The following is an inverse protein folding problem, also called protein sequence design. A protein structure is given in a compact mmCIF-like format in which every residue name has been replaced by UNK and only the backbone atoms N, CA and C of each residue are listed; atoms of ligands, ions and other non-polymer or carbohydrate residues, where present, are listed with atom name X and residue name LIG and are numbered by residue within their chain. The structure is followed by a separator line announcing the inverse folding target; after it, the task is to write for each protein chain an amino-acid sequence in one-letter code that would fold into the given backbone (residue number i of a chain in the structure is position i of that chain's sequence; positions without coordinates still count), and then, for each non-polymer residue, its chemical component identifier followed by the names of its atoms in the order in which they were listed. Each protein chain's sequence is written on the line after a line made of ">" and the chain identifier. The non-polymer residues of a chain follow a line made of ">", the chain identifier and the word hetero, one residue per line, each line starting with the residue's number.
data_IF_293523742147
#
_entry.id   IF_293523742147
#
_cell.length_a   1.000
_cell.length_b   1.000
_cell.length_c   1.000
_cell.angle_alpha   90.00
_cell.angle_beta   90.00
_cell.angle_gamma   90.00
#
_symmetry.space_group_name_H-M   'P 1'
#
loop_
_entity.id
_entity.type
_entity.pdbx_description
1 polymer ?
#
# COMPACT_ATOMS: atom_id res chain seq x y z
N UNK A 1 20.70 1.39 -0.72
CA UNK A 1 20.30 0.38 -0.08
C UNK A 1 21.39 -0.76 0.19
N UNK A 2 22.09 -0.76 -0.95
CA UNK A 2 23.70 -1.82 -0.89
C UNK A 2 24.38 -1.42 0.33
N UNK A 3 24.78 -0.04 0.57
CA UNK A 3 25.75 0.27 1.58
C UNK A 3 24.87 -0.20 2.84
N UNK A 4 24.04 -1.10 3.11
CA UNK A 4 22.80 -1.28 4.24
C UNK A 4 22.95 -0.27 5.59
N UNK A 5 22.92 1.41 5.19
CA UNK A 5 22.80 2.21 6.00
C UNK A 5 21.32 2.00 6.98
N UNK A 6 20.37 1.16 6.55
CA UNK A 6 19.00 1.00 7.57
C UNK A 6 19.12 -0.83 7.01
N UNK A 7 18.52 -1.26 8.33
CA UNK A 7 17.99 -2.87 8.16
C UNK A 7 17.39 -3.23 7.22
N UNK A 8 16.26 -2.21 7.34
CA UNK A 8 15.00 -2.86 6.22
C UNK A 8 15.07 -1.78 4.72
N UNK A 9 15.51 -1.97 3.60
CA UNK A 9 15.38 -1.47 2.32
C UNK A 9 13.71 -0.47 2.37
N UNK A 10 12.80 -1.12 2.78
CA UNK A 10 12.01 -0.16 2.58
C UNK A 10 11.55 0.80 3.44
N UNK A 11 12.31 1.13 4.30
CA UNK A 11 12.26 1.89 4.92
C UNK A 11 12.76 3.67 4.48
N UNK A 12 13.84 3.25 4.00
CA UNK A 12 14.07 4.20 3.03
C UNK A 12 13.95 4.62 1.81
N UNK A 13 13.01 4.08 0.83
CA UNK A 13 12.26 4.23 0.06
C UNK A 13 10.85 4.86 0.27
N UNK A 14 10.16 4.44 1.36
CA UNK A 14 9.38 5.80 1.84
C UNK A 14 9.21 6.59 2.45
N UNK A 15 10.99 7.10 2.52
CA UNK A 15 10.71 8.38 3.06
C UNK A 15 10.83 9.75 2.10
N UNK A 16 9.75 10.57 2.67
CA UNK A 16 9.59 11.88 1.76
C UNK A 16 11.08 12.55 1.57
N UNK A 17 11.67 13.55 0.36
CA UNK A 17 11.98 14.20 0.66
C UNK A 17 11.88 15.70 1.68
N UNK A 18 12.92 16.16 1.92
CA UNK A 18 12.61 17.61 2.37
C UNK A 18 12.55 19.07 1.89
N UNK A 19 13.37 18.43 0.66
CA UNK A 19 13.48 19.92 -0.24
C UNK A 19 13.43 18.74 -1.83
N UNK A 20 13.42 19.52 -2.72
CA UNK A 20 12.50 19.61 -4.34
C UNK A 20 14.03 17.99 -4.80
N UNK A 21 13.73 16.94 -5.71
CA UNK A 21 14.20 16.37 -6.16
C UNK A 21 15.61 16.26 -6.77
N UNK A 22 15.83 17.65 -7.70
CA UNK A 22 16.53 17.69 -8.39
C UNK A 22 17.63 18.34 -6.88
N UNK A 23 17.33 19.23 -5.70
CA UNK A 23 18.31 19.87 -5.43
C UNK A 23 18.81 18.47 -4.63
N UNK A 24 18.45 17.44 -4.38
CA UNK A 24 18.85 16.17 -3.44
C UNK A 24 19.22 15.96 -4.57
N UNK A 25 19.04 15.44 -5.64
CA UNK A 25 20.19 14.85 -6.61
C UNK A 25 21.27 15.57 -6.99
N UNK A 26 21.50 16.80 -6.95
CA UNK A 26 22.52 17.59 -6.98
C UNK A 26 23.49 17.48 -5.56
N UNK A 27 23.04 17.24 -4.70
CA UNK A 27 23.81 17.40 -3.14
C UNK A 27 24.04 16.08 -2.88
N UNK A 28 23.30 14.53 -3.90
CA UNK A 28 24.19 13.28 -3.91
C UNK A 28 25.29 13.06 -4.59
N UNK A 29 25.57 13.93 -5.51
CA UNK A 29 26.81 13.60 -6.90
C UNK A 29 27.89 13.65 -5.46
N UNK A 30 28.18 14.55 -4.34
CA UNK A 30 29.39 15.11 -3.95
C UNK A 30 29.35 13.70 -2.43
N UNK A 31 28.51 13.11 -2.41
CA UNK A 31 28.23 11.80 -1.39
C UNK A 31 29.32 11.14 -1.77
N UNK A 32 30.67 10.35 -0.76
CA UNK A 32 31.02 9.16 -1.25
C UNK A 32 29.93 7.95 -1.11
N UNK A 33 29.64 7.19 -1.82
CA UNK A 33 28.61 5.95 -1.39
C UNK A 33 29.52 4.90 -0.55
N UNK A 34 30.58 5.00 -0.49
CA UNK A 34 31.37 3.90 0.24
C UNK A 34 31.58 4.20 1.63
N UNK A 35 31.04 5.07 2.18
CA UNK A 35 30.93 5.57 3.74
C UNK A 35 29.35 5.61 4.13
N UNK A 36 29.27 4.91 5.12
CA UNK A 36 28.36 4.65 5.83
C UNK A 36 27.51 6.02 6.43
N UNK A 37 28.42 6.83 6.81
CA UNK A 37 28.02 7.50 7.96
C UNK A 37 28.29 8.83 7.08
N UNK A 38 29.07 9.20 6.38
CA UNK A 38 28.15 10.23 5.23
C UNK A 38 27.19 9.94 4.55
N UNK A 39 26.71 8.95 4.08
CA UNK A 39 25.10 8.15 3.53
C UNK A 39 24.26 8.42 4.54
N UNK A 40 24.30 8.34 5.51
CA UNK A 40 23.39 8.67 6.83
C UNK A 40 23.02 9.89 6.71
N UNK A 41 24.62 10.36 7.10
CA UNK A 41 24.15 12.33 7.32
C UNK A 41 23.51 12.73 5.89
N UNK A 42 23.93 12.07 5.32
CA UNK A 42 23.23 12.61 3.75
C UNK A 42 21.54 12.54 4.22
N UNK A 43 21.35 11.08 4.19
CA UNK A 43 20.01 10.69 4.25
C UNK A 43 19.02 11.65 5.55
N UNK A 44 19.70 12.32 6.49
CA UNK A 44 19.37 12.80 7.57
C UNK A 44 19.20 14.07 7.43
N UNK A 45 19.90 14.77 6.67
CA UNK A 45 19.73 16.13 5.89
C UNK A 45 19.08 16.22 5.20
N UNK A 46 18.43 15.20 4.00
CA UNK A 46 17.86 15.65 2.86
C UNK A 46 16.29 14.89 3.05
N UNK A 47 16.17 14.00 4.00
CA UNK A 47 14.77 12.99 3.83
C UNK A 47 13.67 13.02 5.32
N UNK A 48 12.74 13.01 5.29
CA UNK A 48 11.72 13.02 6.21
C UNK A 48 11.91 11.83 6.97
N UNK A 49 11.13 11.69 8.27
CA UNK A 49 10.93 10.51 8.68
C UNK A 49 10.40 8.93 7.68
N UNK A 50 10.34 7.60 7.59
CA UNK A 50 9.22 7.25 6.38
C UNK A 50 7.91 7.40 6.84
N UNK A 51 7.08 7.07 6.72
CA UNK A 51 5.71 7.78 7.14
C UNK A 51 4.87 8.83 7.47
N UNK A 52 6.12 10.16 7.15
CA UNK A 52 6.02 11.40 7.56
C UNK A 52 4.70 12.15 6.69
N UNK A 53 4.27 10.95 5.56
CA UNK A 53 3.85 11.45 4.32
C UNK A 53 2.58 11.56 4.41
N UNK A 54 1.92 10.64 5.55
CA UNK A 54 1.04 10.24 6.27
C UNK A 54 0.32 11.04 7.35
N UNK A 55 -0.73 11.28 7.44
CA UNK A 55 -0.97 11.59 8.84
C UNK A 55 -2.52 10.94 9.60
N UNK A 56 -2.95 10.64 10.66
CA UNK A 56 -3.80 10.18 11.41
C UNK A 56 -5.23 10.90 10.68
N UNK A 57 -6.57 9.98 10.70
CA UNK A 57 -7.26 10.26 10.08
C UNK A 57 -8.46 10.34 11.17
N UNK A 58 -9.15 11.24 11.54
CA UNK A 58 -10.06 11.22 12.78
C UNK A 58 -11.05 10.26 12.27
N UNK A 59 -11.71 8.98 13.13
CA UNK A 59 -13.19 8.25 13.05
C UNK A 59 -14.15 9.47 13.16
N UNK A 60 -15.68 8.67 12.51
CA UNK A 60 -16.65 10.07 12.07
C UNK A 60 -17.14 10.51 13.93
N UNK A 61 -17.09 11.40 14.61
CA UNK A 61 -17.66 12.09 15.39
C UNK A 61 -18.86 11.60 16.22
N UNK A 62 -19.44 10.72 15.62
CA UNK A 62 -20.59 9.76 16.41
C UNK A 62 -20.62 7.91 16.18
N UNK A 63 -19.38 8.28 16.14
CA UNK A 63 -19.06 6.97 15.83
C UNK A 63 -18.74 5.78 17.22
N UNK A 64 -19.42 4.71 17.31
CA UNK A 64 -19.63 4.01 18.71
C UNK A 64 -19.26 2.25 17.99
N UNK A 65 -18.38 2.00 18.56
CA UNK A 65 -18.32 0.40 18.02
C UNK A 65 -19.54 -0.38 18.22
N UNK A 66 -20.18 -1.04 17.74
CA UNK A 66 -20.78 -2.48 16.96
C UNK A 66 -20.18 -3.52 17.69
N UNK A 67 -21.07 -3.75 18.91
CA UNK A 67 -20.58 -5.30 19.02
C UNK A 67 -21.93 -6.17 18.51
N UNK A 68 -21.92 -7.73 18.13
CA UNK A 68 -22.88 -8.57 17.85
C UNK A 68 -23.66 -8.76 19.45
N UNK A 69 -25.14 -8.84 18.71
CA UNK A 69 -25.77 -8.95 20.13
C UNK A 69 -25.41 -10.19 21.40
N UNK A 70 -25.13 -11.33 20.44
CA UNK A 70 -24.44 -12.26 21.26
C UNK A 70 -23.02 -12.51 21.05
N UNK A 71 -22.16 -12.08 22.20
CA UNK A 71 -20.65 -12.18 22.11
C UNK A 71 -20.45 -12.70 23.59
N UNK A 72 -19.90 -13.58 24.04
CA UNK A 72 -19.45 -14.43 25.49
C UNK A 72 -18.63 -13.10 25.93
N UNK A 73 -18.53 -13.30 26.98
CA UNK A 73 -17.66 -12.57 27.61
C UNK A 73 -16.49 -12.10 27.52
N UNK A 74 -15.76 -13.97 27.71
CA UNK A 74 -14.19 -13.50 26.83
C UNK A 74 -13.98 -12.91 25.69
N UNK A 75 -15.10 -12.65 24.58
CA UNK A 75 -14.37 -11.89 23.89
C UNK A 75 -15.42 -10.58 23.74
N UNK A 76 -15.38 -9.98 24.83
CA UNK A 76 -15.74 -8.73 24.23
C UNK A 76 -14.57 -7.53 24.70
N UNK A 77 -13.26 -7.91 25.44
CA UNK A 77 -12.05 -7.53 25.31
C UNK A 77 -11.80 -7.10 24.51
N UNK A 78 -11.42 -8.89 23.54
CA UNK A 78 -10.70 -8.54 22.30
C UNK A 78 -11.34 -8.12 21.28
N UNK A 79 -12.50 -8.03 21.21
CA UNK A 79 -13.59 -6.84 20.41
C UNK A 79 -13.30 -5.75 20.74
N UNK A 80 -13.06 -5.02 21.92
CA UNK A 80 -12.81 -4.12 22.18
C UNK A 80 -11.43 -3.08 21.90
N UNK A 81 -10.43 -4.31 22.03
CA UNK A 81 -9.06 -4.06 21.68
C UNK A 81 -9.05 -4.08 20.12
N UNK A 82 -9.87 -4.61 19.01
CA UNK A 82 -9.71 -4.32 17.28
C UNK A 82 -10.43 -3.19 17.54
N UNK A 83 -11.71 -2.99 17.75
CA UNK A 83 -12.20 -1.44 17.61
C UNK A 83 -11.12 -0.30 17.75
N UNK A 84 -10.23 -0.74 19.05
CA UNK A 84 -9.53 0.34 19.26
C UNK A 84 -8.30 0.59 18.56
N UNK A 85 -7.77 -0.71 17.57
CA UNK A 85 -6.82 -0.15 16.54
C UNK A 85 -7.50 1.03 15.44
N UNK A 86 -8.74 0.82 15.03
CA UNK A 86 -9.32 1.55 14.18
C UNK A 86 -8.53 2.98 13.74
N UNK A 87 -8.55 3.74 14.98
CA UNK A 87 -7.96 5.37 14.98
C UNK A 87 -6.44 5.06 14.74
N UNK A 88 -6.32 4.08 15.58
CA UNK A 88 -4.55 3.93 15.28
C UNK A 88 -3.73 3.75 13.62
N UNK A 89 -4.73 2.99 13.10
CA UNK A 89 -4.26 2.36 11.48
C UNK A 89 -4.58 3.59 9.96
N UNK A 90 -5.82 4.20 10.57
CA UNK A 90 -6.51 5.12 9.60
C UNK A 90 -5.59 6.22 9.25
N UNK A 91 -5.63 6.53 8.12
CA UNK A 91 -4.81 7.57 8.00
C UNK A 91 -5.72 8.18 6.21
N UNK A 92 -4.92 9.54 6.19
CA UNK A 92 -4.78 10.19 5.20
C UNK A 92 -3.81 10.65 4.49
N UNK A 93 -3.94 10.87 3.36
CA UNK A 93 -2.30 11.79 2.70
C UNK A 93 -2.33 12.79 3.17
N UNK A 94 -0.40 13.12 3.42
CA UNK A 94 -0.33 14.78 3.51
C UNK A 94 -1.16 15.58 1.54
N UNK A 95 -1.37 16.34 1.57
CA UNK A 95 -1.42 17.40 0.36
C UNK A 95 -0.38 17.84 0.03
N UNK A 96 0.30 18.31 0.74
CA UNK A 96 1.79 19.22 0.53
C UNK A 96 2.97 18.25 -0.35
N UNK A 97 3.19 19.03 -1.30
CA UNK A 97 4.87 18.27 -2.07
C UNK A 97 4.62 16.88 -2.83
N UNK A 98 3.47 17.03 -3.60
CA UNK A 98 3.65 15.32 -4.09
C UNK A 98 4.85 14.92 -4.79
N UNK A 99 5.71 15.89 -5.38
CA UNK A 99 6.62 15.96 -6.02
C UNK A 99 8.11 14.88 -4.92
N UNK A 100 7.78 15.06 -3.98
CA UNK A 100 8.76 14.99 -2.92
C UNK A 100 8.39 13.08 -2.38
N UNK A 101 7.17 12.69 -2.55
CA UNK A 101 7.04 11.34 -1.93
C UNK A 101 7.09 10.35 -3.04
N UNK A 102 6.79 9.04 -2.67
CA UNK A 102 6.56 8.00 -3.24
C UNK A 102 4.94 7.51 -3.08
N UNK A 103 4.26 8.27 -2.08
CA UNK A 103 2.82 7.69 -1.82
C UNK A 103 2.21 8.19 -2.75
N UNK A 104 0.97 7.48 -3.38
CA UNK A 104 0.01 8.01 -4.41
C UNK A 104 -1.08 8.23 -3.45
N UNK A 105 -1.41 9.69 -3.35
CA UNK A 105 -2.15 10.34 -2.56
C UNK A 105 -3.80 9.54 -2.80
N UNK A 106 -4.28 9.19 -1.67
CA UNK A 106 -5.78 9.23 -1.93
C UNK A 106 -6.85 9.77 -1.50
N UNK A 107 -8.16 9.89 -2.08
CA UNK A 107 -8.92 11.17 -1.79
C UNK A 107 -9.93 10.99 -0.62
N UNK A 108 -9.69 9.50 -0.34
CA UNK A 108 -10.08 9.04 1.10
C UNK A 108 -9.35 8.42 1.83
N UNK A 109 -10.07 8.75 3.45
CA UNK A 109 -9.30 7.65 4.21
C UNK A 109 -8.98 6.75 4.09
N UNK A 110 -7.74 5.91 4.78
CA UNK A 110 -7.44 4.16 4.26
C UNK A 110 -6.90 3.77 5.36
N UNK A 111 -7.24 2.45 5.77
CA UNK A 111 -6.50 1.73 6.97
C UNK A 111 -4.94 1.21 6.40
N UNK A 112 -4.31 1.27 6.93
CA UNK A 112 -2.95 0.88 6.89
C UNK A 112 -2.86 -0.52 7.53
N UNK A 113 -2.07 -1.44 6.97
CA UNK A 113 -1.97 -2.96 8.27
C UNK A 113 -0.90 -2.66 9.15
N UNK A 114 -0.30 -1.46 9.24
CA UNK A 114 0.53 -1.13 10.75
C UNK A 114 2.50 -2.02 10.28
N UNK A 115 2.81 -1.39 11.27
CA UNK A 115 4.21 -1.70 11.71
C UNK A 115 5.08 -0.59 10.28
N UNK A 116 5.61 -1.67 9.63
CA UNK A 116 6.46 -1.32 8.22
C UNK A 116 5.15 -1.00 7.23
N UNK A 117 4.60 -1.60 6.96
CA UNK A 117 3.59 -1.71 5.88
C UNK A 117 2.53 -0.08 6.38
N UNK A 118 2.94 0.86 5.59
CA UNK A 118 2.60 2.54 5.82
C UNK A 118 1.51 2.73 4.84
N UNK A 119 0.81 1.87 4.07
CA UNK A 119 0.43 2.32 2.79
C UNK A 119 -1.07 1.76 3.14
N UNK A 120 -2.15 1.79 2.03
CA UNK A 120 -3.19 1.25 1.57
C UNK A 120 -2.98 0.06 0.61
N UNK A 121 -2.78 -1.03 1.35
CA UNK A 121 -2.40 -2.31 0.20
C UNK A 121 -4.10 -2.69 -0.32
N UNK A 122 -4.05 -3.58 -1.72
CA UNK A 122 -5.21 -4.11 -2.53
C UNK A 122 -5.77 -5.41 -1.64
N UNK A 123 -5.28 -6.18 -1.50
CA UNK A 123 -6.25 -7.70 -0.89
C UNK A 123 -6.23 -7.54 0.62
N UNK A 124 -5.58 -6.91 0.99
CA UNK A 124 -5.43 -6.47 2.51
C UNK A 124 -6.63 -5.56 2.79
N UNK A 125 -6.59 -5.04 2.63
CA UNK A 125 -8.20 -4.20 2.49
C UNK A 125 -9.77 -5.04 2.04
N UNK A 126 -9.61 -6.05 1.62
CA UNK A 126 -10.77 -6.78 1.77
C UNK A 126 -10.98 -7.22 2.93
N UNK A 127 -10.17 -7.60 3.73
CA UNK A 127 -10.33 -7.83 5.55
C UNK A 127 -10.45 -6.63 6.07
N UNK A 128 -10.02 -5.66 6.23
CA UNK A 128 -10.19 -4.39 6.37
C UNK A 128 -11.45 -3.99 5.94
N UNK A 129 -12.28 -4.04 4.65
CA UNK A 129 -13.29 -3.74 4.34
C UNK A 129 -14.39 -4.39 5.19
N UNK A 130 -14.11 -5.98 5.65
CA UNK A 130 -14.80 -6.54 6.46
C UNK A 130 -14.81 -6.27 7.85
N UNK A 131 -13.93 -5.76 8.33
CA UNK A 131 -13.56 -5.45 9.71
C UNK A 131 -14.43 -4.40 10.30
N UNK A 132 -14.56 -3.65 8.99
CA UNK A 132 -14.60 -2.03 9.18
C UNK A 132 -16.13 -2.61 9.09
N UNK A 133 -16.92 -2.54 8.24
CA UNK A 133 -18.44 -2.96 7.92
C UNK A 133 -18.99 -3.93 9.50
N UNK A 134 -18.03 -4.68 9.79
CA UNK A 134 -18.76 -5.36 11.51
C UNK A 134 -18.08 -3.99 12.65
N UNK A 135 -17.83 -3.14 12.10
CA UNK A 135 -17.56 -2.15 13.54
C UNK A 135 -18.54 -0.89 13.37
N UNK A 136 -19.40 -0.93 11.98
CA UNK A 136 -20.00 0.18 11.90
C UNK A 136 -19.70 1.24 10.87
N UNK A 137 -18.50 1.22 10.32
CA UNK A 137 -17.85 1.75 9.88
C UNK A 137 -17.58 1.86 8.45
N UNK A 138 -19.23 2.19 8.04
CA UNK A 138 -19.35 1.69 6.60
C UNK A 138 -18.55 2.59 5.74
N UNK A 139 -19.51 4.00 5.93
CA UNK A 139 -18.67 5.47 5.00
C UNK A 139 -16.99 5.16 4.96
N UNK A 140 -16.30 4.91 6.23
CA UNK A 140 -14.87 4.46 5.74
C UNK A 140 -14.23 3.64 4.91
N UNK A 141 -15.27 2.32 4.79
CA UNK A 141 -15.10 0.95 3.85
C UNK A 141 -15.40 1.81 2.50
N UNK A 142 -16.33 1.98 2.22
CA UNK A 142 -16.80 3.15 0.85
C UNK A 142 -15.46 3.77 0.42
N UNK A 143 -15.61 4.78 1.61
CA UNK A 143 -13.95 5.41 0.88
C UNK A 143 -12.74 4.20 0.02
N UNK A 144 -12.89 3.48 1.52
CA UNK A 144 -11.27 2.76 0.53
C UNK A 144 -11.74 2.10 -0.84
N UNK A 145 -13.21 1.49 -1.10
CA UNK A 145 -13.77 0.86 -2.04
C UNK A 145 -13.61 2.34 -3.51
N UNK A 146 -13.83 3.24 -3.33
CA UNK A 146 -13.53 3.99 -3.92
C UNK A 146 -12.15 4.89 -4.34
N UNK A 147 -11.14 4.79 -3.47
CA UNK A 147 -9.65 5.09 -3.90
C UNK A 147 -9.36 4.29 -4.72
N UNK A 148 -9.98 2.32 -4.49
CA UNK A 148 -9.68 1.68 -6.02
C UNK A 148 -10.04 1.81 -7.11
N UNK A 149 -11.67 2.08 -7.29
CA UNK A 149 -12.03 3.14 -8.44
C UNK A 149 -11.37 3.97 -9.25
N UNK A 150 -10.66 4.76 -8.12
CA UNK A 150 -9.82 5.83 -8.79
C UNK A 150 -8.30 5.21 -8.88
N UNK A 151 -7.46 4.42 -8.55
CA UNK A 151 -6.87 3.78 -9.15
C UNK A 151 -7.10 3.13 -10.41
N UNK A 152 -8.06 2.40 -10.95
CA UNK A 152 -8.08 1.47 -11.68
C UNK A 152 -8.80 2.81 -12.86
N UNK A 153 -9.44 4.18 -12.66
CA UNK A 153 -9.52 4.81 -13.63
C UNK A 153 -8.12 5.91 -13.87
N UNK A 154 -7.19 5.73 -12.83
CA UNK A 154 -5.58 5.84 -13.48
C UNK A 154 -4.82 5.11 -14.02
N UNK A 155 -5.00 4.16 -13.73
CA UNK A 155 -3.96 2.70 -13.89
C UNK A 155 -4.78 1.40 -15.08
N UNK A 156 -5.85 1.54 -15.03
CA UNK A 156 -6.04 0.16 -15.52
C UNK A 156 -6.73 -0.75 -14.28
N UNK A 157 -5.70 -0.48 -13.52
CA UNK A 157 -5.88 -1.81 -12.37
C UNK A 157 -6.02 -1.27 -11.21
N UNK A 158 -5.77 -1.86 -10.06
CA UNK A 158 -5.45 -1.86 -8.59
C UNK A 158 -4.04 -1.99 -8.26
N UNK A 159 -2.89 -1.13 -8.30
CA UNK A 159 -2.14 -0.92 -7.76
C UNK A 159 -1.61 -1.99 -6.04
N UNK A 160 -0.91 -2.80 -6.56
CA UNK A 160 0.04 -3.99 -5.20
C UNK A 160 -0.39 -2.88 -4.27
N UNK A 161 -0.10 -1.64 -3.94
CA UNK A 161 -0.62 -0.40 -3.24
C UNK A 161 -0.39 1.00 -3.03
N UNK A 162 -0.78 1.88 -2.46
CA UNK A 162 -0.38 3.61 -2.99
C UNK A 162 0.95 3.79 -2.91
N UNK A 163 1.57 3.12 -3.71
CA UNK A 163 3.32 3.61 -3.52
C UNK A 163 3.81 3.70 -5.15
N UNK A 164 4.65 4.83 -5.65
CA UNK A 164 4.98 4.74 -7.23
C UNK A 164 5.82 3.50 -7.40
N UNK A 165 6.50 2.58 -6.13
CA UNK A 165 6.91 1.86 -7.04
C UNK A 165 6.08 0.39 -7.24
N UNK A 166 5.22 0.36 -6.68
CA UNK A 166 3.59 -0.59 -6.74
C UNK A 166 3.43 -0.60 -8.07
N UNK A 167 3.58 0.55 -9.38
CA UNK A 167 2.92 0.57 -10.52
C UNK A 167 3.64 -0.91 -10.86
N UNK A 168 2.78 -1.37 -11.80
CA UNK A 168 3.46 -2.41 -12.66
C UNK A 168 3.44 -3.48 -12.42
N UNK A 169 2.58 -4.08 -11.02
CA UNK A 169 2.00 -4.87 -10.32
C UNK A 169 1.04 -4.83 -9.17
N UNK A 170 0.38 -5.74 -9.19
CA UNK A 170 -1.12 -6.03 -8.13
C UNK A 170 -0.89 -7.28 -7.24
N UNK A 171 -1.79 -7.16 -6.87
CA UNK A 171 -2.16 -8.31 -5.81
C UNK A 171 -3.80 -9.00 -6.23
N UNK A 172 -4.29 -10.00 -5.13
CA UNK A 172 -5.08 -10.75 -5.77
C UNK A 172 -6.54 -9.70 -6.19
N UNK A 173 -7.40 -9.81 -6.80
CA UNK A 173 -8.36 -8.83 -7.88
C UNK A 173 -9.66 -9.39 -7.01
N UNK A 174 -9.23 -8.51 -5.85
CA UNK A 174 -10.79 -8.46 -4.82
C UNK A 174 -11.50 -7.14 -4.88
N UNK A 175 -11.73 -6.76 -6.31
CA UNK A 175 -11.93 -5.48 -5.79
C UNK A 175 -13.59 -5.69 -5.90
N UNK A 176 -13.89 -6.39 -6.98
CA UNK A 176 -15.60 -7.02 -7.08
C UNK A 176 -15.91 -7.45 -5.97
N UNK A 177 -15.28 -8.42 -5.53
CA UNK A 177 -15.68 -8.70 -3.70
C UNK A 177 -16.42 -7.55 -2.29
N UNK A 178 -15.41 -6.48 -2.42
CA UNK A 178 -15.43 -5.63 -1.97
C UNK A 178 -16.71 -4.34 -2.17
N UNK A 179 -16.68 -4.22 -3.23
CA UNK A 179 -17.83 -3.61 -4.04
C UNK A 179 -19.11 -4.45 -3.50
N UNK A 180 -19.43 -5.57 -3.74
CA UNK A 180 -20.34 -6.19 -3.30
C UNK A 180 -20.87 -6.78 -1.77
N UNK A 181 -20.19 -6.32 -0.63
CA UNK A 181 -19.83 -6.11 0.33
C UNK A 181 -20.30 -4.70 1.41
N UNK A 182 -20.63 -4.19 0.04
CA UNK A 182 -20.96 -2.43 0.91
C UNK A 182 -22.64 -2.20 0.64
N UNK A 183 -23.12 -3.52 -0.09
CA UNK A 183 -24.68 -4.06 -0.65
C UNK A 183 -25.18 -1.98 -0.66
N UNK A 184 -24.71 -1.46 -1.75
CA UNK A 184 -24.77 -0.07 -2.59
C UNK A 184 -25.18 0.22 -4.01
N UNK A 185 -26.74 -0.34 -4.55
CA UNK A 185 -26.80 -0.26 -5.70
C UNK A 185 -25.98 0.63 -6.46
N UNK A 186 -25.56 2.31 -6.09
CA UNK A 186 -25.55 3.21 -7.04
C UNK A 186 -23.69 3.38 -6.95
N UNK A 187 -23.58 2.55 -5.89
CA UNK A 187 -21.84 2.05 -5.69
C UNK A 187 -21.34 0.88 -7.36
N UNK A 188 -22.60 -0.13 -6.69
CA UNK A 188 -22.37 -0.88 -7.81
C UNK A 188 -22.14 -0.96 -9.40
N UNK A 189 -23.49 0.39 -9.10
CA UNK A 189 -23.44 0.69 -11.02
C UNK A 189 -22.27 1.60 -11.33
N UNK A 190 -21.98 2.24 -10.36
CA UNK A 190 -20.63 2.91 -10.85
C UNK A 190 -19.50 1.91 -10.89
N UNK A 191 -18.86 1.00 -9.89
CA UNK A 191 -18.05 0.41 -10.08
C UNK A 191 -17.77 -0.85 -11.26
N UNK A 192 -19.00 -1.20 -11.74
CA UNK A 192 -19.50 -2.24 -12.67
C UNK A 192 -18.22 -2.32 -14.08
N UNK A 193 -18.82 -1.46 -14.64
CA UNK A 193 -17.64 -0.99 -15.33
C UNK A 193 -16.00 -0.71 -15.55
N UNK A 194 -15.28 -0.45 -13.91
CA UNK A 194 -14.03 -0.75 -13.78
C UNK A 194 -13.84 -1.82 -13.00
N UNK A 195 -14.33 -2.69 -12.42
CA UNK A 195 -14.29 -3.92 -11.99
C UNK A 195 -14.02 -4.78 -13.73
N UNK A 196 -14.82 -4.54 -14.66
CA UNK A 196 -14.64 -5.56 -16.04
C UNK A 196 -13.32 -5.07 -16.36
N UNK A 197 -12.76 -3.41 -16.36
CA UNK A 197 -11.47 -2.88 -16.95
C UNK A 197 -10.30 -3.58 -16.33
N UNK A 198 -10.45 -4.07 -14.66
CA UNK A 198 -9.72 -4.45 -13.89
C UNK A 198 -9.28 -6.12 -14.48
N UNK A 199 -10.85 -6.57 -14.16
CA UNK A 199 -10.81 -8.04 -14.94
C UNK A 199 -10.07 -8.48 -16.85
N UNK A 200 -10.10 -7.40 -17.59
CA UNK A 200 -9.95 -7.34 -18.36
C UNK A 200 -7.85 -7.26 -18.80
N UNK A 201 -7.72 -6.55 -17.71
CA UNK A 201 -6.36 -6.23 -17.53
C UNK A 201 -5.24 -7.58 -16.53
N UNK A 202 -5.83 -8.45 -15.82
CA UNK A 202 -5.68 -9.55 -15.60
C UNK A 202 -6.01 -10.77 -16.81
N UNK A 203 -6.93 -10.75 -17.32
CA UNK A 203 -7.47 -11.44 -18.48
C UNK A 203 -6.73 -11.44 -19.48
N UNK A 204 -5.61 -10.11 -19.94
CA UNK A 204 -5.03 -9.81 -20.84
C UNK A 204 -3.18 -9.25 -20.58
N UNK A 205 -3.23 -8.67 -20.07
CA UNK A 205 -1.55 -8.32 -19.50
C UNK A 205 -1.07 -9.52 -18.59
N UNK A 206 -1.97 -10.10 -17.66
CA UNK A 206 -1.86 -11.00 -16.73
C UNK A 206 -2.19 -12.41 -17.18
N UNK A 207 -2.26 -12.60 -18.10
CA UNK A 207 -2.56 -14.31 -18.99
C UNK A 207 -1.61 -14.74 -19.03
N UNK A 208 -2.20 -16.42 -18.60
CA UNK A 208 -1.00 -17.37 -18.08
C UNK A 208 -0.93 -18.03 -19.51
N UNK A 209 0.16 -19.03 -19.50
CA UNK A 209 0.19 -19.73 -21.24
C UNK A 209 -0.69 -21.04 -20.86
N UNK A 210 -0.92 -20.90 -19.52
CA UNK A 210 -2.04 -21.92 -19.33
C UNK A 210 -3.71 -21.28 -19.55
N UNK A 211 -4.58 -21.50 -20.39
CA UNK A 211 -5.84 -21.21 -20.45
C UNK A 211 -6.42 -21.06 -19.16
N UNK A 212 -6.79 -19.88 -19.05
CA UNK A 212 -8.05 -20.05 -17.68
C UNK A 212 -6.98 -19.38 -16.02
N UNK A 213 -5.83 -19.00 -16.61
CA UNK A 213 -4.99 -18.66 -15.27
C UNK A 213 -4.38 -17.36 -15.57
N UNK A 214 -4.33 -16.43 -14.59
CA UNK A 214 -3.42 -15.12 -14.56
C UNK A 214 -2.03 -15.65 -13.52
N UNK A 215 -1.10 -15.18 -14.32
CA UNK A 215 0.07 -14.90 -13.62
C UNK A 215 0.52 -13.96 -12.50
N UNK A 216 0.94 -14.05 -11.60
CA UNK A 216 1.80 -12.81 -10.78
C UNK A 216 2.96 -12.48 -11.66
N UNK A 217 3.20 -11.16 -12.08
CA UNK A 217 4.28 -10.72 -12.81
C UNK A 217 4.38 -9.29 -12.64
N UNK A 218 5.81 -8.77 -12.64
CA UNK A 218 5.97 -7.48 -12.64
C UNK A 218 6.50 -7.10 -14.36
N UNK A 219 6.16 -5.52 -14.80
CA UNK A 219 6.51 -4.66 -15.93
C UNK A 219 8.15 -4.43 -15.24
N UNK A 220 8.85 -4.55 -13.91
CA UNK A 220 10.16 -3.94 -13.54
C UNK A 220 11.01 -4.92 -14.00
N UNK A 221 12.29 -4.66 -14.69
CA UNK A 221 13.21 -5.50 -14.94
C UNK A 221 14.22 -5.08 -13.80
N UNK A 222 14.21 -4.58 -12.94
CA UNK A 222 15.26 -4.29 -11.86
C UNK A 222 14.62 -4.73 -10.67
N UNK A 223 15.70 -4.95 -9.93
CA UNK A 223 14.86 -5.35 -8.49
C UNK A 223 13.69 -4.18 -7.30
N UNK A 224 13.13 -4.78 -7.00
CA UNK A 224 11.82 -4.00 -6.24
C UNK A 224 12.68 -3.18 -5.45
N UNK A 225 12.32 -1.54 -5.35
CA UNK A 225 12.70 -0.95 -4.76
C UNK A 225 12.51 -1.15 -3.15
N UNK A 226 11.40 -1.51 -2.37
CA UNK A 226 11.35 -1.89 -1.02
C UNK A 226 11.93 -3.40 -0.59
N UNK A 227 12.42 -3.80 -1.31
CA UNK A 227 13.17 -5.27 -1.20
C UNK A 227 14.58 -5.61 -1.69
N UNK A 228 15.18 -4.61 -2.59
CA UNK A 228 16.48 -4.89 -3.38
C UNK A 228 17.36 -5.39 -3.05
N UNK A 229 17.20 -5.73 -1.58
CA UNK A 229 18.42 -7.15 -1.30
C UNK A 229 18.29 -8.15 -1.38
N UNK A 230 16.93 -8.48 -1.09
CA UNK A 230 16.11 -9.88 -0.73
C UNK A 230 15.89 -10.47 -2.64
N UNK A 231 16.15 -9.43 -3.46
CA UNK A 231 15.58 -9.68 -4.92
C UNK A 231 17.11 -9.89 -5.10
N UNK A 232 18.13 -8.80 -5.22
CA UNK A 232 19.19 -9.57 -5.25
C UNK A 232 20.21 -10.43 -5.10
N UNK A 233 19.72 -11.03 -3.43
CA UNK A 233 20.44 -12.22 -3.06
C UNK A 233 19.59 -13.89 -3.41
N UNK A 234 18.17 -13.15 -3.89
CA UNK A 234 17.53 -14.08 -4.39
C UNK A 234 17.83 -14.89 -6.29
N UNK A 235 17.59 -13.58 -6.72
CA UNK A 235 18.49 -13.57 -8.54
C UNK A 235 20.26 -14.26 -7.99
N UNK A 236 20.39 -13.84 -7.26
CA UNK A 236 22.41 -14.28 -7.35
C UNK A 236 22.42 -16.44 -6.47
N UNK A 237 21.36 -16.87 -6.20
CA UNK A 237 20.90 -18.04 -5.39
C UNK A 237 20.48 -18.88 -6.75
N UNK A 238 19.36 -18.46 -7.94
CA UNK A 238 19.02 -18.77 -8.81
C UNK A 238 20.07 -19.34 -9.83
N UNK A 239 21.25 -18.57 -9.81
CA UNK A 239 22.41 -18.52 -10.72
C UNK A 239 23.45 -19.24 -10.62
N UNK A 240 23.76 -19.65 -8.78
CA UNK A 240 24.23 -20.49 -8.52
C UNK A 240 24.16 -22.00 -9.08
N UNK A 241 24.71 -22.67 -9.74
CA UNK A 241 24.46 -24.26 -9.84
C UNK A 241 24.45 -24.67 -8.20
N UNK A 242 23.41 -25.55 -8.63
CA UNK A 242 23.02 -26.88 -7.43
C UNK A 242 24.92 -27.63 -7.43
N UNK A 243 25.34 -27.58 -5.88
CA UNK A 243 26.12 -28.53 -6.26
C UNK A 243 25.49 -29.95 -5.71
N UNK A 244 25.96 -30.67 -6.42
CA UNK A 244 25.25 -32.05 -6.90
C UNK A 244 25.93 -32.88 -5.73
#
# INVERSE_FOLDING_TARGET
>A
QRSRVYGDGKAFVDMPLKVAPGQVLSAFRSVYAGDKDELRQFIEAHFCAAGSDLVRAPLPKDWTPEFPQRVDADHVELMAAIHAMWPKLLRVSRDDFPERRTLIARRFPFVVPGGRFREGYYWDSYWIVKGLLRSGLKETARGIVRNFLDDVRNFGYVPNGNRTYYAGRSQPPLLAEMVSLLDDDALTAEAAPLVEQELGWWSGRRASAIKGLARYGSDMSEPRPESYLEDVETAAKAFTPNPE
#
